data_IF_041323459384
#
_entry.id   IF_041323459384
#
_cell.length_a   1.000
_cell.length_b   1.000
_cell.length_c   1.000
_cell.angle_alpha   90.00
_cell.angle_beta   90.00
_cell.angle_gamma   90.00
#
_symmetry.space_group_name_H-M   'P 1'
#
loop_
_entity.id
_entity.type
_entity.pdbx_description
1 polymer ?
#
# COMPACT_ATOMS: atom_id res chain seq x y z
N UNK A 1 9.27 36.78 -12.77
CA UNK A 1 9.24 37.33 -11.14
C UNK A 1 9.73 36.70 -9.67
N UNK A 2 9.89 37.40 -9.27
CA UNK A 2 11.54 37.09 -7.97
C UNK A 2 10.47 36.23 -6.89
N UNK A 3 10.30 35.00 -7.32
CA UNK A 3 9.58 34.36 -5.54
C UNK A 3 10.36 34.68 -4.93
N UNK A 4 10.16 35.53 -3.78
CA UNK A 4 10.50 35.16 -2.54
C UNK A 4 11.05 34.41 -1.85
N UNK A 5 12.15 33.65 -1.87
CA UNK A 5 12.78 32.95 -1.17
C UNK A 5 12.69 32.86 0.44
N UNK A 6 12.05 32.29 1.18
CA UNK A 6 11.94 32.01 2.63
C UNK A 6 13.04 31.77 3.42
N UNK A 7 13.00 32.29 4.33
CA UNK A 7 14.60 32.11 5.29
C UNK A 7 14.11 30.77 5.74
N UNK A 8 15.21 29.95 6.00
CA UNK A 8 15.52 28.81 6.25
C UNK A 8 15.86 28.77 7.98
N UNK A 9 14.68 28.43 8.89
CA UNK A 9 15.12 27.92 9.62
C UNK A 9 15.89 27.68 10.72
N UNK A 10 16.69 26.57 9.94
CA UNK A 10 17.99 26.07 10.19
C UNK A 10 19.50 26.78 9.63
N UNK A 11 19.49 27.05 8.89
CA UNK A 11 20.58 28.14 8.53
C UNK A 11 20.94 29.36 8.43
N UNK A 12 19.41 30.18 8.28
CA UNK A 12 19.19 31.49 8.29
C UNK A 12 19.42 32.25 6.77
N UNK A 13 19.99 31.05 5.60
CA UNK A 13 19.48 31.54 4.53
C UNK A 13 18.76 31.59 3.84
N UNK A 14 18.44 32.76 2.71
CA UNK A 14 16.75 32.57 1.72
C UNK A 14 17.17 31.68 0.85
N UNK A 15 17.35 30.98 1.09
CA UNK A 15 17.90 29.57 0.22
C UNK A 15 16.14 28.58 -0.08
N UNK A 16 15.20 28.92 0.67
CA UNK A 16 13.58 27.95 0.68
C UNK A 16 12.85 28.24 -0.62
N UNK A 17 13.27 26.94 -1.07
CA UNK A 17 12.04 26.51 -2.35
C UNK A 17 11.24 25.46 -2.13
N UNK A 18 9.94 25.50 -2.70
CA UNK A 18 9.15 24.32 -3.23
C UNK A 18 10.13 23.50 -4.24
N UNK A 19 10.15 22.39 -3.77
CA UNK A 19 10.40 21.77 -4.90
C UNK A 19 10.33 20.33 -5.40
N UNK A 20 10.17 20.45 -6.52
CA UNK A 20 9.12 19.07 -7.36
C UNK A 20 10.74 17.94 -7.07
N UNK A 21 10.51 16.62 -6.96
CA UNK A 21 11.92 15.55 -6.84
C UNK A 21 11.72 14.57 -7.35
N UNK A 22 12.18 13.36 -8.38
CA UNK A 22 12.02 12.04 -7.96
C UNK A 22 12.62 11.39 -7.16
N UNK A 23 12.27 10.39 -7.09
CA UNK A 23 12.83 8.85 -5.87
C UNK A 23 12.84 9.15 -4.38
N UNK A 24 12.28 10.21 -4.20
CA UNK A 24 11.94 10.92 -2.77
C UNK A 24 10.86 9.62 -2.17
N UNK A 25 11.11 9.15 -0.92
CA UNK A 25 10.78 8.21 -0.61
C UNK A 25 10.20 8.72 1.26
N UNK A 26 8.81 8.04 1.29
CA UNK A 26 8.02 8.36 3.09
C UNK A 26 7.75 6.61 3.06
N UNK A 27 7.98 6.87 4.44
CA UNK A 27 6.92 5.57 4.94
C UNK A 27 6.09 5.74 5.32
N UNK A 28 4.91 4.80 5.26
CA UNK A 28 3.78 5.48 5.82
C UNK A 28 3.05 4.06 5.66
N UNK A 29 2.27 3.89 6.66
CA UNK A 29 1.28 2.95 7.70
C UNK A 29 2.67 1.49 7.30
N UNK A 30 4.35 1.47 8.12
CA UNK A 30 4.78 0.53 8.03
C UNK A 30 5.28 0.23 5.96
N UNK A 31 4.98 1.13 5.36
CA UNK A 31 5.39 0.73 4.32
C UNK A 31 5.86 1.55 3.33
N UNK A 32 7.82 1.37 2.74
CA UNK A 32 7.94 2.69 2.02
C UNK A 32 7.29 2.68 0.67
N UNK A 33 7.26 3.75 0.50
CA UNK A 33 6.24 4.59 -0.69
C UNK A 33 7.18 5.42 -1.58
N UNK A 34 6.92 5.55 -2.46
CA UNK A 34 7.70 6.61 -3.58
C UNK A 34 7.22 8.20 -2.95
N UNK A 35 7.35 9.45 -2.94
CA UNK A 35 6.47 10.40 -2.95
C UNK A 35 6.44 10.83 -4.03
N UNK A 36 5.56 10.74 -4.89
CA UNK A 36 4.91 11.92 -6.11
C UNK A 36 5.99 13.10 -6.31
N UNK A 37 6.71 13.18 -7.71
CA UNK A 37 7.52 13.76 -8.38
C UNK A 37 6.86 15.19 -8.52
N UNK A 38 5.39 15.13 -8.14
CA UNK A 38 4.82 16.50 -8.71
C UNK A 38 4.14 17.15 -7.49
N UNK A 39 4.61 16.26 -6.29
CA UNK A 39 4.48 17.03 -4.31
C UNK A 39 5.65 17.77 -4.62
N UNK A 40 5.35 19.28 -4.45
CA UNK A 40 6.60 20.40 -3.91
C UNK A 40 6.71 20.25 -2.28
N UNK A 41 8.06 20.04 -1.57
CA UNK A 41 8.28 20.14 -0.73
C UNK A 41 9.82 21.52 -0.43
N UNK A 42 8.90 22.46 0.54
CA UNK A 42 9.57 23.35 0.62
C UNK A 42 11.26 22.99 1.32
N UNK A 43 12.26 22.87 0.50
CA UNK A 43 13.69 22.54 0.14
C UNK A 43 14.59 23.81 0.55
N UNK A 44 15.18 23.74 1.81
CA UNK A 44 16.43 24.52 1.49
C UNK A 44 17.91 24.04 0.80
N UNK A 45 18.06 24.72 -0.31
CA UNK A 45 19.34 24.46 -1.19
C UNK A 45 20.72 24.45 -0.69
N UNK A 46 20.79 25.44 0.40
CA UNK A 46 22.14 25.60 0.77
C UNK A 46 22.19 24.56 1.96
N UNK A 47 21.31 23.62 3.06
CA UNK A 47 21.77 22.84 3.99
C UNK A 47 20.74 21.85 3.76
N UNK A 48 19.98 21.34 3.00
CA UNK A 48 19.59 20.30 2.55
C UNK A 48 17.53 20.36 3.57
N UNK A 49 17.97 21.21 4.58
CA UNK A 49 16.34 20.90 5.60
C UNK A 49 15.17 21.21 4.66
N UNK A 50 14.35 20.15 4.92
CA UNK A 50 12.96 20.06 4.31
C UNK A 50 12.03 20.50 5.75
N UNK A 51 11.03 21.05 5.32
CA UNK A 51 9.93 20.81 6.07
C UNK A 51 8.54 20.51 5.41
N UNK A 52 7.41 20.43 6.12
CA UNK A 52 6.08 20.15 6.08
C UNK A 52 5.26 21.14 6.84
N UNK A 53 4.76 22.13 5.78
CA UNK A 53 3.37 22.71 6.22
C UNK A 53 2.15 22.37 6.57
N UNK A 54 1.55 22.69 7.03
CA UNK A 54 0.23 21.93 7.05
C UNK A 54 -0.16 21.18 5.81
N UNK A 55 -0.48 22.66 4.92
CA UNK A 55 -1.28 22.04 3.39
C UNK A 55 0.01 21.20 2.80
N UNK A 56 0.92 21.36 2.79
CA UNK A 56 2.46 20.07 2.10
C UNK A 56 1.80 18.62 2.80
N UNK A 57 1.67 18.64 3.70
CA UNK A 57 1.33 17.50 4.94
C UNK A 57 0.25 16.88 4.69
N UNK A 58 -0.72 17.62 4.59
CA UNK A 58 -2.04 17.14 4.06
C UNK A 58 -1.80 16.42 2.58
N UNK A 59 -1.31 17.21 1.83
CA UNK A 59 -1.24 16.73 0.20
C UNK A 59 -0.63 15.82 0.26
N UNK A 60 0.46 15.53 1.36
CA UNK A 60 1.31 13.96 0.68
C UNK A 60 0.61 12.92 1.61
N UNK A 61 0.03 13.29 2.57
CA UNK A 61 -0.82 12.29 3.31
C UNK A 61 -1.91 11.98 2.54
N UNK A 62 -2.27 12.64 1.76
CA UNK A 62 -3.47 11.81 0.77
C UNK A 62 -2.94 11.21 -0.41
N UNK A 63 -1.95 11.69 -0.77
CA UNK A 63 -1.30 11.39 -1.71
C UNK A 63 -0.45 9.66 -1.57
N UNK A 64 -0.05 9.75 -0.18
CA UNK A 64 0.31 8.68 0.05
C UNK A 64 -0.92 7.72 0.28
N UNK A 65 -1.65 8.04 1.10
CA UNK A 65 -2.97 7.27 0.78
C UNK A 65 -3.42 6.59 -0.06
N UNK A 66 -3.53 6.54 -1.68
CA UNK A 66 -4.00 6.59 -2.53
C UNK A 66 -2.81 5.67 -2.74
N UNK A 67 -1.61 6.32 -3.22
CA UNK A 67 -0.66 4.94 -3.72
C UNK A 67 -0.62 3.88 -2.88
N UNK A 68 -0.32 3.82 -1.27
CA UNK A 68 -0.82 2.83 -0.21
C UNK A 68 -2.04 1.92 -0.63
N UNK A 69 -3.59 2.41 -0.63
CA UNK A 69 -4.41 1.15 -1.25
C UNK A 69 -4.06 0.84 -2.90
N UNK A 70 -3.59 1.92 -3.64
CA UNK A 70 -3.34 0.53 -4.79
C UNK A 70 -2.33 -0.31 -4.76
N UNK A 71 -1.07 0.44 -3.75
CA UNK A 71 -0.02 -0.69 -4.02
C UNK A 71 -0.79 -1.94 -3.47
N UNK A 72 -1.53 -2.41 -2.27
CA UNK A 72 -2.23 -3.08 -1.64
C UNK A 72 -3.12 -3.91 -2.74
N UNK A 73 -3.73 -3.44 -3.57
CA UNK A 73 -4.91 -3.81 -4.35
C UNK A 73 -3.82 -4.14 -5.19
N UNK A 74 -3.35 -3.97 -6.38
CA UNK A 74 -2.29 -4.30 -7.23
C UNK A 74 -1.54 -5.71 -6.31
N UNK A 75 -1.01 -6.01 -5.69
CA UNK A 75 -0.44 -7.10 -5.17
C UNK A 75 -1.53 -8.11 -4.85
N UNK A 76 -2.64 -7.92 -4.02
CA UNK A 76 -3.91 -8.50 -3.96
C UNK A 76 -3.74 -9.05 -5.42
N UNK A 77 -4.56 -8.53 -6.65
CA UNK A 77 -4.56 -8.74 -7.99
C UNK A 77 -3.46 -9.65 -8.54
N UNK A 78 -2.00 -9.59 -8.07
CA UNK A 78 -1.22 -10.41 -8.72
C UNK A 78 -1.45 -11.64 -7.83
N UNK A 79 -1.48 -11.66 -6.78
CA UNK A 79 -1.82 -13.28 -6.12
C UNK A 79 -2.80 -13.98 -6.10
N UNK A 80 -3.90 -13.24 -6.02
CA UNK A 80 -4.99 -14.20 -6.62
C UNK A 80 -5.02 -14.29 -7.99
N UNK A 81 -4.72 -13.68 -9.18
CA UNK A 81 -3.99 -14.30 -10.61
C UNK A 81 -3.14 -15.18 -10.05
N UNK A 82 -2.35 -15.74 -9.62
CA UNK A 82 -1.33 -16.45 -9.28
C UNK A 82 -1.52 -18.20 -8.56
N UNK A 83 -2.92 -18.00 -7.59
CA UNK A 83 -4.05 -18.60 -7.08
C UNK A 83 -4.88 -19.15 -7.65
N UNK A 84 -5.47 -18.74 -9.13
CA UNK A 84 -6.11 -18.98 -9.74
C UNK A 84 -5.93 -19.91 -11.34
N UNK A 85 -4.89 -19.46 -11.50
CA UNK A 85 -3.55 -19.73 -12.80
C UNK A 85 -3.05 -21.38 -12.04
N UNK A 86 -3.68 -21.47 -10.53
CA UNK A 86 -3.28 -23.34 -10.46
C UNK A 86 -4.45 -23.58 -10.06
N UNK A 87 -5.46 -23.25 -10.36
CA UNK A 87 -6.77 -23.96 -10.14
C UNK A 87 -7.08 -23.72 -8.69
N UNK A 88 -6.97 -22.52 -7.77
CA UNK A 88 -7.85 -22.67 -6.74
C UNK A 88 -8.92 -21.51 -6.73
N UNK A 89 -9.89 -22.11 -6.09
CA UNK A 89 -11.08 -21.07 -6.75
C UNK A 89 -11.22 -19.82 -5.10
N UNK A 90 -12.11 -19.44 -6.14
CA UNK A 90 -12.49 -17.97 -5.14
C UNK A 90 -12.91 -18.70 -4.05
N UNK A 91 -14.10 -19.27 -3.69
CA UNK A 91 -14.56 -20.00 -2.76
C UNK A 91 -13.88 -20.40 -1.88
N UNK A 92 -12.81 -21.35 -2.16
CA UNK A 92 -11.72 -22.19 -0.93
C UNK A 92 -10.84 -21.09 -0.73
N UNK A 93 -10.37 -19.81 -1.90
CA UNK A 93 -9.88 -19.04 -1.20
C UNK A 93 -10.52 -18.03 0.32
N UNK A 94 -11.82 -17.96 0.24
CA UNK A 94 -12.63 -17.20 1.18
C UNK A 94 -13.18 -18.13 2.42
N UNK A 95 -12.84 -19.67 1.93
CA UNK A 95 -12.85 -20.19 3.19
C UNK A 95 -11.65 -20.29 4.13
N UNK A 96 -10.68 -20.32 3.02
CA UNK A 96 -9.13 -20.20 4.43
C UNK A 96 -8.97 -18.88 5.14
N UNK A 97 -9.96 -18.14 4.19
CA UNK A 97 -9.36 -16.93 4.78
C UNK A 97 -10.16 -16.34 6.32
N UNK A 98 -11.54 -17.15 6.29
CA UNK A 98 -12.43 -17.28 6.81
C UNK A 98 -13.51 -16.27 6.99
N UNK A 99 -13.62 -15.83 5.14
CA UNK A 99 -14.69 -14.70 5.21
C UNK A 99 -15.58 -15.10 4.26
N UNK A 100 -16.81 -13.99 4.32
CA UNK A 100 -17.99 -14.42 3.26
C UNK A 100 -17.74 -14.69 2.14
N UNK A 101 -18.51 -15.48 1.67
CA UNK A 101 -18.79 -15.66 0.07
C UNK A 101 -18.99 -14.17 -1.12
N UNK A 102 -18.01 -13.93 -1.75
CA UNK A 102 -18.50 -13.00 -2.43
C UNK A 102 -17.14 -11.63 -2.08
N UNK A 103 -16.98 -11.82 -0.74
CA UNK A 103 -16.08 -10.83 -0.61
C UNK A 103 -14.68 -10.46 -1.17
N UNK A 104 -14.05 -11.45 -1.30
CA UNK A 104 -12.94 -11.36 -2.91
C UNK A 104 -13.83 -10.69 -4.13
N UNK A 105 -14.56 -11.13 -4.52
CA UNK A 105 -15.08 -9.91 -5.95
C UNK A 105 -15.70 -8.88 -5.70
N UNK A 106 -16.14 -8.25 -4.05
CA UNK A 106 -16.50 -7.01 -4.03
C UNK A 106 -14.64 -5.99 -3.82
N UNK A 107 -13.75 -6.37 -3.63
CA UNK A 107 -12.18 -6.53 -3.71
C UNK A 107 -12.03 -6.20 -4.98
N UNK A 108 -12.32 -7.74 -5.71
CA UNK A 108 -11.44 -6.98 -7.08
C UNK A 108 -12.34 -6.55 -7.96
N UNK A 109 -13.76 -6.11 -7.79
CA UNK A 109 -14.49 -4.58 -8.54
C UNK A 109 -14.40 -3.01 -7.78
N UNK A 110 -13.55 -3.28 -6.85
CA UNK A 110 -13.28 -2.10 -5.97
C UNK A 110 -14.41 -1.59 -5.31
N UNK A 111 -15.40 -2.05 -5.19
CA UNK A 111 -16.32 -2.04 -4.47
C UNK A 111 -15.58 -1.62 -2.13
N UNK A 112 -15.01 -2.76 -2.67
CA UNK A 112 -14.22 -3.03 -0.98
C UNK A 112 -12.63 -2.55 -1.45
N UNK A 113 -11.91 -1.88 -0.10
CA UNK A 113 -10.06 -1.72 -0.23
C UNK A 113 -9.92 -2.72 0.32
N UNK A 114 -8.80 -3.83 -0.10
CA UNK A 114 -8.53 -4.78 1.10
C UNK A 114 -7.17 -4.14 1.78
N UNK A 115 -7.26 -4.93 3.17
CA UNK A 115 -6.79 -4.57 4.33
C UNK A 115 -5.19 -5.27 4.54
N UNK A 116 -4.54 -4.67 4.65
CA UNK A 116 -2.93 -4.98 4.82
C UNK A 116 -2.90 -6.99 4.97
N UNK A 117 -3.27 -6.92 6.09
CA UNK A 117 -3.72 -8.46 7.03
C UNK A 117 -3.84 -9.58 6.04
N UNK A 118 -5.54 -9.00 5.33
CA UNK A 118 -6.06 -9.52 4.11
C UNK A 118 -4.84 -9.84 2.74
N UNK A 119 -4.22 -8.76 2.07
CA UNK A 119 -2.98 -9.02 1.54
C UNK A 119 -2.18 -9.63 1.47
N UNK A 120 -1.32 -9.96 2.91
CA UNK A 120 -0.39 -10.78 3.48
C UNK A 120 -0.63 -12.01 3.67
N UNK A 121 -2.08 -12.09 3.99
CA UNK A 121 -2.33 -13.49 4.07
C UNK A 121 -2.51 -14.25 2.63
N UNK A 122 -3.29 -13.61 1.99
CA UNK A 122 -3.26 -13.96 0.44
C UNK A 122 -1.97 -14.12 -0.36
N UNK A 123 -0.84 -13.24 0.17
CA UNK A 123 0.25 -13.60 -0.45
C UNK A 123 1.45 -14.62 0.25
N UNK A 124 0.89 -14.96 1.65
CA UNK A 124 1.27 -16.31 1.89
C UNK A 124 0.89 -17.32 0.92
N UNK A 125 -0.70 -17.44 0.71
CA UNK A 125 -1.33 -18.42 0.27
C UNK A 125 -0.68 -19.29 -1.33
N UNK A 126 -0.47 -17.72 -1.96
CA UNK A 126 0.12 -17.92 -3.33
C UNK A 126 1.22 -18.56 -3.28
N UNK A 127 2.31 -18.43 -1.82
CA UNK A 127 3.57 -18.88 -2.08
C UNK A 127 3.84 -20.02 -1.77
N UNK A 128 2.80 -20.88 -1.01
CA UNK A 128 2.68 -21.77 -0.69
C UNK A 128 2.14 -22.79 -1.88
N UNK A 129 3.08 -24.05 -1.99
CA UNK A 129 2.75 -25.05 -2.53
C UNK A 129 1.73 -26.29 -2.65
N UNK A 130 1.41 -26.26 -1.52
CA UNK A 130 0.82 -26.98 -0.86
C UNK A 130 -0.82 -26.94 -1.00
N UNK A 131 -1.55 -27.86 -1.51
CA UNK A 131 -3.26 -28.45 -1.88
C UNK A 131 -3.64 -28.99 -0.70
N UNK A 132 -4.37 -28.60 -0.48
CA UNK A 132 -5.25 -27.21 -0.12
C UNK A 132 -4.18 -26.42 0.72
N UNK A 133 -3.74 -24.87 0.11
CA UNK A 133 -2.84 -24.28 0.79
C UNK A 133 -3.01 -23.83 2.45
N UNK A 134 -3.16 -24.02 3.02
CA UNK A 134 -2.66 -23.34 4.31
C UNK A 134 -4.04 -23.68 5.84
N UNK A 135 -5.21 -24.01 5.23
CA UNK A 135 -6.07 -23.79 5.86
C UNK A 135 -6.39 -25.53 6.91
N UNK A 136 -5.48 -26.25 6.59
CA UNK A 136 -5.58 -27.82 7.08
C UNK A 136 -4.19 -27.86 7.79
N UNK A 137 -3.56 -27.07 7.49
CA UNK A 137 -1.58 -27.03 8.20
C UNK A 137 -1.71 -26.21 9.84
N UNK A 138 -2.62 -24.91 9.98
CA UNK A 138 -2.58 -24.10 10.99
C UNK A 138 -4.32 -24.59 11.51
N UNK A 139 -4.91 -25.58 11.17
CA UNK A 139 -6.36 -25.32 11.75
C UNK A 139 -6.24 -27.15 11.77
N UNK A 140 -5.39 -28.09 12.13
CA UNK A 140 -5.84 -29.26 11.71
C UNK A 140 -6.67 -29.79 12.81
N UNK A 141 -7.73 -30.04 12.23
CA UNK A 141 -9.32 -30.79 13.06
C UNK A 141 -10.16 -30.04 12.51
N UNK A 142 -10.23 -28.96 11.17
CA UNK A 142 -11.75 -28.58 10.64
C UNK A 142 -12.49 -29.78 9.88
N UNK A 143 -13.41 -30.01 10.53
CA UNK A 143 -14.25 -31.08 10.26
C UNK A 143 -14.96 -31.11 8.68
N UNK A 144 -14.32 -31.89 7.50
CA UNK A 144 -14.68 -31.39 6.48
C UNK A 144 -16.36 -31.63 6.63
N UNK A 145 -16.95 -30.63 6.40
CA UNK A 145 -18.81 -30.33 6.29
C UNK A 145 -18.65 -31.58 4.84
N UNK A 146 -19.23 -32.93 5.01
CA UNK A 146 -20.11 -33.39 4.38
C UNK A 146 -21.32 -33.17 4.00
N UNK A 147 -21.25 -32.80 2.59
CA UNK A 147 -22.59 -32.51 1.93
C UNK A 147 -22.34 -33.10 0.19
#
# INVERSE_FOLDING_TARGET
MNKTRRLCGKCGQREVSAEAAPGRVATYRRMRLEIPPSIKIPTCRNCGARWFDETTAATLDDALELIYQRTLRNRLQQDLGDLFGRGVTEARIEEALGVSRGYLSRLRSGSRTPSRELVVAVAYMAKDKADPPFAETIFPGGRRAAG
#
